data_IF_056861152135
#
_entry.id   IF_056861152135
#
_cell.length_a   1.000
_cell.length_b   1.000
_cell.length_c   1.000
_cell.angle_alpha   90.00
_cell.angle_beta   90.00
_cell.angle_gamma   90.00
#
_symmetry.space_group_name_H-M   'P 1'
#
loop_
_entity.id
_entity.type
_entity.pdbx_description
1 polymer ?
#
# COMPACT_ATOMS: atom_id res chain seq x y z
N UNK A 1 31.52 10.41 -35.85
CA UNK A 1 30.67 11.06 -34.78
C UNK A 1 29.16 10.07 -35.59
N UNK A 2 28.98 8.45 -34.58
CA UNK A 2 28.00 8.08 -34.84
C UNK A 2 27.96 7.13 -33.31
N UNK A 3 26.96 7.54 -32.52
CA UNK A 3 26.55 6.86 -31.34
C UNK A 3 25.59 5.71 -32.11
N UNK A 4 26.32 4.88 -31.85
CA UNK A 4 25.43 3.57 -32.36
C UNK A 4 24.18 3.63 -31.07
N UNK A 5 22.70 3.88 -31.53
CA UNK A 5 21.47 4.23 -30.30
C UNK A 5 21.59 2.58 -30.28
N UNK A 6 22.31 2.25 -29.32
CA UNK A 6 21.53 0.22 -28.66
C UNK A 6 20.34 1.12 -28.43
N UNK A 7 19.23 0.10 -29.03
CA UNK A 7 17.92 0.27 -29.16
C UNK A 7 17.48 0.03 -27.40
N UNK A 8 17.77 0.86 -26.74
CA UNK A 8 17.31 0.59 -25.16
C UNK A 8 16.13 0.45 -25.17
N UNK A 9 15.59 -0.81 -25.43
CA UNK A 9 13.86 -1.24 -25.59
C UNK A 9 14.18 -2.97 -25.14
N UNK A 10 12.61 -2.87 -24.25
CA UNK A 10 12.74 -4.56 -23.79
C UNK A 10 10.98 -4.76 -23.97
N UNK A 11 11.18 -6.64 -24.15
CA UNK A 11 9.99 -6.84 -24.11
C UNK A 11 9.57 -6.93 -23.07
N UNK A 12 8.05 -6.19 -22.52
CA UNK A 12 7.32 -7.03 -20.97
C UNK A 12 6.72 -7.97 -21.45
N UNK A 13 6.91 -9.07 -20.48
CA UNK A 13 6.83 -10.77 -20.47
C UNK A 13 5.21 -10.51 -20.10
N UNK A 14 4.54 -9.86 -19.87
CA UNK A 14 2.89 -9.33 -19.77
C UNK A 14 2.21 -9.39 -20.49
N UNK A 15 2.80 -7.91 -21.22
CA UNK A 15 1.64 -7.28 -21.95
C UNK A 15 2.42 -7.48 -23.42
N UNK A 16 3.65 -7.53 -23.47
CA UNK A 16 4.29 -8.17 -24.95
C UNK A 16 4.58 -6.98 -25.71
N UNK A 17 4.49 -5.99 -25.43
CA UNK A 17 5.27 -4.63 -25.65
C UNK A 17 6.30 -4.55 -26.06
N UNK A 18 6.75 -4.02 -26.96
CA UNK A 18 8.62 -3.46 -27.20
C UNK A 18 8.41 -1.76 -26.63
N UNK A 19 9.20 -1.87 -25.70
CA UNK A 19 9.06 -0.59 -24.46
C UNK A 19 10.13 -0.07 -24.16
N UNK A 20 10.73 1.21 -24.26
CA UNK A 20 12.03 1.53 -23.65
C UNK A 20 12.36 1.37 -22.44
N UNK A 21 13.77 0.82 -21.85
CA UNK A 21 14.14 0.15 -20.62
C UNK A 21 13.85 1.17 -19.66
N UNK A 22 13.37 2.41 -19.52
CA UNK A 22 12.78 3.65 -18.64
C UNK A 22 11.29 3.30 -18.25
N UNK A 23 10.67 2.46 -18.91
CA UNK A 23 9.21 2.16 -18.68
C UNK A 23 9.36 0.42 -17.78
N UNK A 24 10.74 0.16 -17.25
CA UNK A 24 10.91 -0.98 -16.31
C UNK A 24 11.60 -0.17 -15.07
N UNK A 25 11.14 -0.88 -13.81
CA UNK A 25 12.07 -1.02 -12.93
C UNK A 25 13.02 -1.52 -12.84
N UNK A 26 14.28 -0.57 -12.50
CA UNK A 26 15.61 -1.38 -12.42
C UNK A 26 15.60 -1.58 -11.00
N UNK A 27 16.40 -2.71 -10.88
CA UNK A 27 16.97 -3.16 -9.38
C UNK A 27 18.09 -3.10 -8.81
N UNK A 28 18.09 -2.06 -8.19
CA UNK A 28 19.28 -1.33 -7.86
C UNK A 28 20.75 -2.53 -7.28
N UNK A 29 20.15 -3.71 -6.66
CA UNK A 29 21.10 -4.50 -6.64
C UNK A 29 21.99 -5.17 -7.37
N UNK A 30 21.00 -5.41 -9.02
CA UNK A 30 21.38 -5.97 -10.33
C UNK A 30 21.77 -5.54 -11.01
N UNK A 31 21.12 -4.49 -11.17
CA UNK A 31 21.47 -3.42 -12.06
C UNK A 31 20.36 -3.91 -13.27
N UNK A 32 19.61 -4.52 -13.54
CA UNK A 32 18.70 -5.34 -14.03
C UNK A 32 17.38 -4.87 -14.03
N UNK A 33 16.76 -4.94 -15.53
CA UNK A 33 15.39 -3.58 -15.59
C UNK A 33 14.55 -5.07 -15.39
N UNK A 34 13.49 -5.29 -14.52
CA UNK A 34 12.34 -5.94 -14.25
C UNK A 34 11.69 -6.16 -15.79
N UNK A 35 11.17 -7.20 -15.39
CA UNK A 35 10.62 -8.54 -16.75
C UNK A 35 9.30 -7.67 -17.10
N UNK A 36 8.75 -7.11 -15.67
CA UNK A 36 7.33 -6.38 -16.64
C UNK A 36 7.94 -4.82 -16.70
N UNK A 37 6.76 -4.31 -17.24
CA UNK A 37 6.81 -2.88 -17.26
C UNK A 37 5.83 -2.46 -15.99
N UNK A 38 6.21 -0.67 -15.66
CA UNK A 38 5.58 -0.02 -14.60
C UNK A 38 4.30 -0.27 -14.64
N UNK A 39 3.48 0.01 -16.00
CA UNK A 39 2.46 -0.55 -16.49
C UNK A 39 1.78 -1.69 -15.79
N UNK A 40 2.25 -2.95 -16.40
CA UNK A 40 1.81 -4.15 -15.89
C UNK A 40 1.79 -4.15 -14.14
N UNK A 41 3.04 -4.20 -13.78
CA UNK A 41 3.16 -3.86 -12.08
C UNK A 41 2.27 -3.22 -11.60
N UNK A 42 2.06 -2.13 -11.75
CA UNK A 42 0.73 -1.29 -11.44
C UNK A 42 -0.21 -2.03 -11.59
N UNK A 43 -1.18 -2.68 -12.85
CA UNK A 43 -1.69 -3.19 -13.10
C UNK A 43 -2.32 -4.56 -12.31
N UNK A 44 -1.16 -5.40 -11.86
CA UNK A 44 -1.19 -6.37 -11.00
C UNK A 44 -1.17 -5.99 -9.99
N UNK A 45 -0.50 -5.51 -9.22
CA UNK A 45 -0.76 -4.67 -7.78
C UNK A 45 -2.29 -4.15 -7.36
N UNK A 46 -2.94 -3.37 -8.50
CA UNK A 46 -4.34 -2.94 -8.45
C UNK A 46 -5.00 -4.23 -8.16
N UNK A 47 -4.74 -5.10 -9.24
CA UNK A 47 -5.54 -6.17 -8.77
C UNK A 47 -5.63 -6.94 -7.88
N UNK A 48 -4.75 -7.20 -7.20
CA UNK A 48 -4.60 -7.69 -5.92
C UNK A 48 -5.07 -6.91 -5.01
N UNK A 49 -4.94 -5.36 -4.78
CA UNK A 49 -5.85 -4.58 -4.09
C UNK A 49 -6.72 -5.05 -4.25
N UNK A 50 -7.98 -4.98 -4.99
CA UNK A 50 -9.06 -5.21 -5.35
C UNK A 50 -9.53 -6.17 -4.85
N UNK A 51 -8.67 -7.26 -5.54
CA UNK A 51 -9.63 -9.08 -4.58
C UNK A 51 -9.28 -8.68 -3.23
N UNK A 52 -8.61 -7.79 -2.48
CA UNK A 52 -8.66 -8.04 -1.04
C UNK A 52 -9.15 -7.14 -0.39
N UNK A 53 -9.66 -6.21 -1.60
CA UNK A 53 -11.33 -5.33 -1.20
C UNK A 53 -12.24 -6.42 -0.52
N UNK A 54 -13.05 -6.30 0.15
CA UNK A 54 -14.63 -7.15 0.56
C UNK A 54 -15.28 -6.63 -0.66
N UNK A 55 -15.68 -7.77 -1.29
CA UNK A 55 -16.82 -8.15 -2.14
C UNK A 55 -18.09 -7.13 -1.74
N UNK A 56 -18.66 -6.86 -2.36
CA UNK A 56 -19.75 -5.71 -2.15
C UNK A 56 -21.11 -5.75 -0.93
N UNK A 57 -20.28 -6.27 0.01
CA UNK A 57 -21.21 -6.47 0.92
C UNK A 57 -21.28 -4.97 1.69
N UNK A 58 -22.43 -4.31 2.08
CA UNK A 58 -21.66 -3.44 3.21
C UNK A 58 -21.30 -4.29 4.24
N UNK A 59 -20.10 -3.13 4.75
CA UNK A 59 -19.13 -3.21 5.73
C UNK A 59 -20.45 -3.62 6.97
N UNK A 60 -20.12 -4.93 7.84
CA UNK A 60 -21.22 -4.68 8.72
C UNK A 60 -20.83 -3.48 10.07
N UNK A 61 -20.26 -2.31 9.65
CA UNK A 61 -19.26 -1.33 10.63
C UNK A 61 -19.10 -0.51 9.91
N UNK A 62 -19.33 0.90 10.01
CA UNK A 62 -19.51 1.78 9.58
C UNK A 62 -17.32 2.45 9.34
N UNK A 63 -17.06 2.55 8.31
CA UNK A 63 -15.58 2.97 7.80
C UNK A 63 -15.91 4.51 8.26
N UNK A 64 -14.65 4.74 9.24
CA UNK A 64 -15.12 6.16 9.35
C UNK A 64 -14.51 7.48 8.13
N UNK A 65 -13.78 6.77 7.53
CA UNK A 65 -13.04 7.54 6.50
C UNK A 65 -14.14 7.86 5.16
N UNK A 66 -14.84 7.02 4.73
CA UNK A 66 -16.21 7.09 4.38
C UNK A 66 -16.82 7.60 4.56
N UNK A 67 -17.61 7.91 5.23
CA UNK A 67 -18.45 8.93 6.11
C UNK A 67 -18.81 10.62 5.28
N UNK A 68 -19.36 10.40 4.75
CA UNK A 68 -19.01 11.82 4.06
C UNK A 68 -19.59 13.17 4.58
N UNK A 69 -20.51 13.22 6.13
CA UNK A 69 -20.68 13.78 7.08
C UNK A 69 -19.29 14.53 7.31
N UNK A 70 -18.23 16.24 6.91
CA UNK A 70 -17.06 16.06 7.77
C UNK A 70 -16.94 16.11 9.37
N UNK A 71 -18.16 16.29 9.46
CA UNK A 71 -18.39 17.15 11.17
C UNK A 71 -18.44 15.68 11.87
N UNK A 72 -18.84 15.03 11.67
CA UNK A 72 -19.06 13.57 12.47
C UNK A 72 -17.86 12.53 12.05
N UNK A 73 -17.10 12.34 11.05
CA UNK A 73 -16.35 12.01 10.65
C UNK A 73 -14.77 12.23 11.54
N UNK A 74 -15.00 13.74 12.01
CA UNK A 74 -13.75 14.04 12.40
C UNK A 74 -14.07 13.91 13.79
N UNK A 75 -15.33 14.17 14.69
CA UNK A 75 -15.68 13.61 15.72
C UNK A 75 -15.68 12.16 16.23
N UNK A 76 -15.85 11.61 15.18
CA UNK A 76 -15.28 9.82 15.08
C UNK A 76 -14.18 9.48 15.16
N UNK A 77 -12.99 10.30 14.39
CA UNK A 77 -11.62 10.20 14.22
C UNK A 77 -11.32 10.46 15.80
N UNK A 78 -11.43 11.74 15.89
CA UNK A 78 -10.89 11.75 17.61
C UNK A 78 -11.68 11.00 18.47
N UNK A 79 -12.72 10.23 18.63
CA UNK A 79 -13.02 9.55 19.74
C UNK A 79 -12.56 8.45 19.31
N UNK A 80 -12.01 8.09 18.34
CA UNK A 80 -11.59 6.52 18.06
C UNK A 80 -10.21 6.99 18.36
N UNK A 81 -9.27 7.52 17.88
CA UNK A 81 -7.81 7.96 18.49
C UNK A 81 -7.99 8.03 20.48
N UNK A 82 -8.65 8.83 21.28
CA UNK A 82 -8.96 9.14 22.49
C UNK A 82 -9.22 7.30 23.20
N UNK A 83 -9.98 6.83 22.73
CA UNK A 83 -9.90 5.45 22.69
C UNK A 83 -8.95 4.22 22.87
N UNK A 84 -8.25 4.94 22.08
CA UNK A 84 -6.82 3.33 21.52
C UNK A 84 -5.59 4.48 22.59
N UNK A 85 -5.63 5.64 22.61
CA UNK A 85 -4.76 6.01 23.90
C UNK A 85 -5.24 5.75 25.16
N UNK A 86 -5.95 5.51 25.86
CA UNK A 86 -6.58 5.11 27.20
C UNK A 86 -6.61 3.19 27.18
N UNK A 87 -6.87 2.82 25.99
CA UNK A 87 -6.34 1.89 25.83
C UNK A 87 -4.88 1.02 26.26
N UNK A 88 -4.26 1.77 25.22
CA UNK A 88 -2.68 1.64 25.62
C UNK A 88 -2.51 2.43 26.99
N UNK A 89 -2.64 2.91 27.51
CA UNK A 89 -2.18 3.48 29.02
C UNK A 89 -2.83 2.61 30.33
N UNK A 90 -4.26 1.99 29.97
CA UNK A 90 -4.53 0.55 30.53
C UNK A 90 -3.69 -0.40 30.34
N UNK A 91 -3.32 -1.00 29.18
CA UNK A 91 -2.11 -1.87 28.79
C UNK A 91 -0.84 -1.51 29.38
N UNK A 92 -0.60 -0.10 29.88
CA UNK A 92 0.90 -0.05 30.19
C UNK A 92 0.69 -0.64 32.28
N UNK A 93 -0.28 0.38 32.78
CA UNK A 93 -0.40 -0.13 33.55
C UNK A 93 -0.73 -1.33 34.50
N UNK A 94 -1.10 -1.85 33.36
CA UNK A 94 -1.09 -3.68 34.02
C UNK A 94 0.26 -4.44 33.57
N UNK A 95 1.36 -3.62 32.91
CA UNK A 95 2.44 -4.30 32.56
C UNK A 95 3.28 -4.21 33.46
N UNK A 96 3.35 -2.76 33.97
CA UNK A 96 3.85 -1.98 35.34
C UNK A 96 4.08 -2.69 36.34
N UNK A 97 2.39 -2.97 36.58
CA UNK A 97 1.99 -3.48 37.87
C UNK A 97 2.15 -5.08 38.09
N UNK A 98 2.49 -5.87 36.49
CA UNK A 98 2.82 -7.23 36.65
C UNK A 98 4.45 -7.57 37.24
N UNK A 99 5.07 -6.15 36.39
CA UNK A 99 6.22 -6.50 36.40
C UNK A 99 6.71 -5.68 37.52
N UNK A 100 6.11 -5.16 38.99
CA UNK A 100 6.05 -4.37 40.34
C UNK A 100 6.48 -5.88 41.11
N UNK A 101 5.74 -6.94 40.80
CA UNK A 101 5.30 -8.43 41.89
C UNK A 101 6.62 -9.39 41.69
N UNK A 102 7.78 -9.04 41.96
CA UNK A 102 8.81 -9.51 41.63
C UNK A 102 10.09 -9.10 43.33
#
# INVERSE_FOLDING_TARGET
MEQIIEKNVRFCGCCHRELPVDSFYVDKRTLAPDNYCKECRRAMSNARYRRSLPASNPLRYPVITEISDCTLRMYLILNALKVVRESVLRKRKRLCEAGDIE
#
